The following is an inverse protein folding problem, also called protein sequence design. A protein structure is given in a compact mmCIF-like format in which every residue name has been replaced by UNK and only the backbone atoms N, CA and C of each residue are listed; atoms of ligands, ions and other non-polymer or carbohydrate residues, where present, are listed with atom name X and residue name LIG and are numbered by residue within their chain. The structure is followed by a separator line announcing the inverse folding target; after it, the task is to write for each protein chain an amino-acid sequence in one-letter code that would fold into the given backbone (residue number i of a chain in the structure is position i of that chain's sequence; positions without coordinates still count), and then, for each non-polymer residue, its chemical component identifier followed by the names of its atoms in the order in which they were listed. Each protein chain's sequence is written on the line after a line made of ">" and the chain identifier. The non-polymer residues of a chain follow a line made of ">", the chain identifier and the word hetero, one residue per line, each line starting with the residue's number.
data_IF_078085893623
#
_entry.id   IF_078085893623
#
_cell.length_a   1.000
_cell.length_b   1.000
_cell.length_c   1.000
_cell.angle_alpha   90.00
_cell.angle_beta   90.00
_cell.angle_gamma   90.00
#
_symmetry.space_group_name_H-M   'P 1'
#
loop_
_entity.id
_entity.type
_entity.pdbx_description
1 polymer ?
#
# COMPACT_ATOMS: atom_id res chain seq x y z
N UNK A 1 1.07 5.53 11.16
CA UNK A 1 0.74 4.43 10.51
C UNK A 1 0.01 5.72 9.33
N UNK A 2 0.51 5.19 7.89
CA UNK A 2 -0.19 5.50 6.90
C UNK A 2 -1.37 4.66 6.40
N UNK A 3 -2.56 5.57 6.94
CA UNK A 3 -3.66 4.65 6.09
C UNK A 3 -4.44 5.19 5.06
N UNK A 4 -4.27 4.28 3.81
CA UNK A 4 -5.19 4.27 2.62
C UNK A 4 -6.75 3.83 2.50
N UNK A 5 -7.59 5.04 2.59
CA UNK A 5 -8.99 4.23 2.42
C UNK A 5 -10.11 4.88 1.24
N UNK A 6 -10.74 3.82 0.74
CA UNK A 6 -11.36 4.33 -0.75
C UNK A 6 -12.39 4.89 0.16
N UNK A 7 -13.27 6.22 -0.18
CA UNK A 7 -14.35 6.79 0.46
C UNK A 7 -15.66 5.55 0.27
N UNK A 8 -15.73 5.28 1.51
CA UNK A 8 -17.46 4.70 2.08
C UNK A 8 -17.38 2.95 1.90
N UNK A 9 -15.82 2.70 1.83
CA UNK A 9 -15.00 1.19 2.13
C UNK A 9 -15.19 0.90 3.05
N UNK A 10 -15.31 -0.18 3.79
CA UNK A 10 -15.09 -0.64 4.98
C UNK A 10 -13.04 -1.42 5.34
N UNK A 11 -13.10 -0.65 4.09
CA UNK A 11 -11.38 -1.33 4.12
C UNK A 11 -10.15 -0.32 3.95
N UNK A 12 -9.40 -0.73 4.52
CA UNK A 12 -7.72 0.09 4.98
C UNK A 12 -6.68 -0.34 4.74
N UNK A 13 -5.87 0.07 3.63
CA UNK A 13 -4.61 -0.38 3.23
C UNK A 13 -3.60 0.48 4.12
N UNK A 14 -2.69 -0.32 4.44
CA UNK A 14 -1.27 0.47 4.75
C UNK A 14 -0.72 1.20 3.83
N UNK A 15 0.42 2.24 3.91
CA UNK A 15 1.37 2.87 2.47
C UNK A 15 2.47 3.13 3.49
N UNK A 16 3.23 3.28 2.59
CA UNK A 16 4.60 4.01 3.38
C UNK A 16 5.12 5.17 2.17
N UNK A 17 5.32 6.22 2.88
CA UNK A 17 6.33 7.74 2.43
C UNK A 17 7.69 7.23 1.68
N UNK A 18 7.14 7.07 0.46
CA UNK A 18 9.16 7.40 -0.19
C UNK A 18 9.57 8.77 -0.46
N UNK A 19 8.46 9.68 -0.69
CA UNK A 19 9.20 11.03 -0.99
C UNK A 19 7.85 12.18 0.27
N UNK A 20 8.67 13.61 0.39
CA UNK A 20 7.44 14.17 1.04
C UNK A 20 6.59 14.19 0.83
N UNK A 21 5.84 13.78 -0.55
CA UNK A 21 4.14 14.10 -0.55
C UNK A 21 3.45 12.85 -1.86
N UNK A 22 4.56 11.73 -1.63
CA UNK A 22 4.23 10.55 -2.26
C UNK A 22 4.22 9.24 -1.40
N UNK A 23 3.29 8.63 -1.24
CA UNK A 23 3.07 7.32 -0.53
C UNK A 23 3.06 6.22 -1.81
N UNK A 24 3.47 5.42 -1.34
CA UNK A 24 3.31 4.08 -1.91
C UNK A 24 2.69 2.52 -0.97
N UNK A 25 1.85 2.06 -1.65
CA UNK A 25 0.80 1.19 -1.35
C UNK A 25 0.44 0.32 -2.71
N UNK A 26 -0.64 -1.00 -2.01
CA UNK A 26 -0.78 -1.96 -3.24
C UNK A 26 -1.75 -1.67 -4.07
N UNK A 27 -1.59 -1.92 -5.35
CA UNK A 27 -3.01 -1.44 -6.61
C UNK A 27 -4.33 -2.12 -5.63
N UNK A 28 -4.07 -3.07 -5.36
CA UNK A 28 -5.73 -3.60 -5.27
C UNK A 28 -6.39 -2.62 -3.97
N UNK A 29 -5.48 -1.84 -3.45
CA UNK A 29 -6.46 -1.23 -2.58
C UNK A 29 -7.08 0.53 -3.35
N UNK A 30 -7.27 0.09 -4.22
CA UNK A 30 -7.89 1.32 -4.99
C UNK A 30 -9.36 0.39 -5.75
N UNK A 31 -9.17 -0.47 -5.53
CA UNK A 31 -10.57 -1.69 -5.70
C UNK A 31 -11.55 -2.12 -4.64
N UNK A 32 -12.80 -2.09 -4.74
CA UNK A 32 -13.88 -2.65 -3.86
C UNK A 32 -13.94 -4.09 -4.25
N UNK A 33 -14.50 -4.48 -3.64
CA UNK A 33 -14.98 -5.64 -3.50
C UNK A 33 -15.30 -6.82 -4.40
N UNK A 34 -16.05 -5.75 -5.47
CA UNK A 34 -16.46 -6.13 -6.71
C UNK A 34 -15.86 -5.74 -7.93
N UNK A 35 -14.83 -5.20 -7.40
CA UNK A 35 -13.76 -4.48 -8.61
C UNK A 35 -13.81 -3.11 -9.35
N UNK A 36 -14.87 -2.60 -8.51
CA UNK A 36 -15.02 -1.13 -9.00
C UNK A 36 -13.59 -0.13 -8.00
N UNK A 37 -13.01 0.47 -9.24
CA UNK A 37 -11.93 1.55 -8.94
C UNK A 37 -12.27 2.81 -8.02
N UNK A 38 -11.55 3.21 -7.13
CA UNK A 38 -11.62 4.34 -6.08
C UNK A 38 -12.34 5.79 -7.02
N UNK A 39 -13.17 6.09 -6.81
CA UNK A 39 -12.96 7.58 -7.04
C UNK A 39 -12.58 8.76 -6.36
N UNK A 40 -12.32 7.99 -5.09
CA UNK A 40 -12.35 8.80 -4.03
C UNK A 40 -10.89 8.54 -3.27
N UNK A 41 -9.79 8.58 -2.78
CA UNK A 41 -8.91 8.40 -1.66
C UNK A 41 -8.30 9.21 -0.92
N UNK A 42 -8.92 8.40 0.26
CA UNK A 42 -7.76 9.37 1.52
C UNK A 42 -6.58 8.81 2.16
N UNK A 43 -5.97 9.44 2.70
CA UNK A 43 -4.45 9.21 3.21
C UNK A 43 -4.94 9.80 4.42
N UNK A 44 -4.85 8.95 5.91
CA UNK A 44 -5.33 9.29 6.95
C UNK A 44 -3.48 8.89 7.64
N UNK A 45 -3.33 9.59 8.26
CA UNK A 45 -1.77 9.86 9.25
C UNK A 45 -2.15 9.57 10.88
N UNK A 46 -1.95 8.65 11.72
CA UNK A 46 -2.41 8.79 13.11
C UNK A 46 -2.16 7.42 13.76
N UNK A 47 -2.15 6.92 14.63
CA UNK A 47 -2.83 5.56 14.84
C UNK A 47 -4.58 5.41 15.11
N UNK A 48 -4.74 3.94 14.03
CA UNK A 48 -6.28 3.85 14.37
C UNK A 48 -7.28 4.04 15.62
N UNK A 49 -6.48 3.61 16.52
CA UNK A 49 -7.14 4.11 17.95
C UNK A 49 -7.52 5.29 18.47
N UNK A 50 -6.74 6.67 17.65
CA UNK A 50 -6.78 8.02 17.98
C UNK A 50 -7.94 8.80 17.68
N UNK A 51 -8.09 9.51 18.82
CA UNK A 51 -9.16 10.56 18.14
C UNK A 51 -8.87 11.56 17.36
N UNK A 52 -7.57 11.52 16.76
CA UNK A 52 -6.47 12.24 15.83
C UNK A 52 -5.99 11.63 14.63
N UNK A 53 -6.78 11.65 13.62
CA UNK A 53 -6.57 10.70 12.54
C UNK A 53 -6.57 12.28 11.71
N UNK A 54 -5.05 12.79 11.23
CA UNK A 54 -5.34 13.62 9.96
C UNK A 54 -5.64 12.73 8.56
N UNK A 55 -6.44 13.50 7.91
CA UNK A 55 -6.93 13.12 7.08
C UNK A 55 -6.02 13.69 5.79
N UNK A 56 -5.23 13.80 4.98
CA UNK A 56 -4.91 14.39 3.88
C UNK A 56 -5.56 13.87 2.25
N UNK A 57 -6.31 14.97 2.24
CA UNK A 57 -6.92 14.34 0.61
C UNK A 57 -5.80 13.82 -0.30
N UNK A 58 -5.78 13.47 -1.21
CA UNK A 58 -5.38 12.87 -2.08
C UNK A 58 -5.57 13.80 -3.52
N UNK A 59 -4.44 14.14 -4.14
CA UNK A 59 -4.92 14.46 -5.28
C UNK A 59 -5.01 14.16 -6.72
N UNK A 60 -3.95 12.66 -6.53
CA UNK A 60 -3.89 11.68 -8.01
C UNK A 60 -3.27 9.93 -7.21
N UNK A 61 -3.98 9.67 -7.85
CA UNK A 61 -2.93 8.24 -7.41
C UNK A 61 -3.01 7.62 -9.01
N UNK A 62 -1.93 6.79 -8.73
CA UNK A 62 -1.28 6.16 -10.26
C UNK A 62 -1.32 4.74 -9.96
N UNK A 63 -2.14 3.99 -10.28
CA UNK A 63 -2.37 2.36 -10.45
C UNK A 63 -1.25 2.31 -12.03
N UNK A 64 0.20 0.99 -11.31
CA UNK A 64 0.50 0.47 -12.20
C UNK A 64 0.13 -0.13 -13.67
N UNK A 65 -0.03 0.41 -15.25
CA UNK A 65 -0.19 0.02 -16.06
C UNK A 65 -0.95 -1.41 -16.41
N UNK A 66 0.41 -2.51 -15.47
CA UNK A 66 0.34 -3.62 -15.79
C UNK A 66 -0.06 -4.07 -14.78
N UNK A 67 -1.02 -3.61 -13.86
CA UNK A 67 -1.91 -4.33 -12.31
C UNK A 67 -2.96 -5.23 -13.30
N UNK A 68 -3.28 -6.22 -13.37
CA UNK A 68 -4.13 -7.58 -13.21
C UNK A 68 -4.58 -7.96 -11.63
N UNK A 69 -6.27 -7.29 -12.37
CA UNK A 69 -6.79 -7.20 -11.16
C UNK A 69 -6.84 -8.90 -9.77
N UNK A 70 -6.99 -8.84 -8.89
CA UNK A 70 -6.96 -10.22 -7.92
C UNK A 70 -7.61 -9.52 -6.95
N UNK A 71 -9.12 -10.87 -6.73
CA UNK A 71 -9.78 -9.84 -5.12
C UNK A 71 -9.09 -10.22 -3.60
N UNK A 72 -8.80 -9.39 -2.87
CA UNK A 72 -8.48 -9.65 -1.64
C UNK A 72 -8.67 -8.01 -0.87
N UNK A 73 -9.04 -7.84 -0.11
CA UNK A 73 -9.10 -6.60 1.01
C UNK A 73 -8.55 -6.98 2.66
N UNK A 74 -7.30 -6.62 3.14
CA UNK A 74 -7.09 -7.13 4.33
C UNK A 74 -6.26 -5.62 4.75
N UNK A 75 -6.49 -5.89 5.89
CA UNK A 75 -5.63 -4.46 6.86
C UNK A 75 -4.38 -3.90 6.87
N UNK A 76 -3.40 -4.92 6.54
CA UNK A 76 -2.30 -5.18 6.43
C UNK A 76 -1.79 -4.82 5.11
N UNK A 77 -2.59 -4.86 4.04
CA UNK A 77 -2.18 -4.99 2.56
C UNK A 77 -1.66 -3.13 2.17
N UNK A 78 -0.53 -3.49 1.15
CA UNK A 78 -0.06 -2.20 0.96
C UNK A 78 1.00 -1.69 1.89
N UNK A 79 1.08 -2.17 2.77
CA UNK A 79 1.94 -2.35 4.31
C UNK A 79 2.97 -2.26 3.71
N UNK A 80 4.58 -2.18 3.92
CA UNK A 80 5.97 -1.97 4.01
C UNK A 80 6.50 -3.25 4.41
N UNK A 81 7.50 -3.92 3.46
CA UNK A 81 8.50 -4.96 4.11
C UNK A 81 9.72 -3.94 4.12
N UNK A 82 10.40 -3.99 5.58
CA UNK A 82 11.64 -3.44 5.19
C UNK A 82 12.44 -4.56 5.92
N UNK A 83 13.81 -4.36 5.35
CA UNK A 83 15.15 -5.34 5.76
C UNK A 83 16.05 -4.16 6.44
N UNK A 84 16.69 -4.63 7.40
CA UNK A 84 17.95 -3.82 7.85
C UNK A 84 19.54 -4.71 7.35
N UNK A 85 19.71 -3.40 6.17
CA UNK A 85 20.98 -3.64 5.76
C UNK A 85 21.94 -2.32 6.13
N UNK A 86 23.04 -2.42 5.94
CA UNK A 86 23.87 -1.58 6.02
C UNK A 86 24.16 -0.25 7.41
N UNK A 87 23.57 -0.55 8.30
CA UNK A 87 22.67 0.56 9.22
C UNK A 87 21.32 1.10 8.73
N UNK A 88 20.81 0.78 8.07
CA UNK A 88 19.60 1.63 7.43
C UNK A 88 18.33 0.34 7.16
N UNK A 89 17.41 0.89 6.99
CA UNK A 89 16.30 -0.15 6.55
C UNK A 89 15.85 -0.06 5.17
N UNK A 90 15.93 -0.83 4.71
CA UNK A 90 15.56 -0.38 3.33
C UNK A 90 14.06 -1.42 3.05
N UNK A 91 13.37 -0.45 2.31
CA UNK A 91 11.96 -0.54 1.63
C UNK A 91 12.36 -1.77 0.45
N UNK A 92 11.82 -3.28 0.77
CA UNK A 92 11.87 -4.64 -0.59
C UNK A 92 10.77 -5.00 -0.69
N UNK A 93 9.72 -4.07 -0.18
CA UNK A 93 8.61 -5.07 -0.41
C UNK A 93 7.39 -4.14 -0.04
N UNK A 94 6.13 -4.12 -0.70
CA UNK A 94 4.88 -3.85 -0.30
C UNK A 94 3.58 -5.11 -0.26
N UNK A 95 3.35 -5.62 0.82
CA UNK A 95 2.21 -6.24 1.45
C UNK A 95 0.90 -6.58 0.29
N UNK A 96 0.93 -7.48 -0.61
CA UNK A 96 -0.13 -7.03 -1.85
C UNK A 96 -1.17 -8.54 -1.77
N UNK A 97 -1.16 -9.33 -1.32
CA UNK A 97 -2.02 -10.82 -1.62
C UNK A 97 -1.85 -11.55 -0.72
N UNK A 98 -3.21 -12.40 -0.26
CA UNK A 98 -3.02 -13.42 0.68
C UNK A 98 -4.27 -14.15 0.20
N UNK A 99 -4.02 -15.56 0.50
CA UNK A 99 -5.10 -16.19 0.00
C UNK A 99 -6.22 -16.80 1.18
N UNK A 100 -7.68 -16.70 1.10
CA UNK A 100 -8.48 -16.48 2.06
C UNK A 100 -8.49 -17.87 2.95
N UNK A 101 -7.76 -17.19 4.03
CA UNK A 101 -7.68 -18.51 5.52
C UNK A 101 -8.42 -17.61 6.34
N UNK A 102 -8.58 -18.05 7.62
CA UNK A 102 -8.47 -17.90 8.62
C UNK A 102 -7.37 -16.96 8.91
N UNK A 103 -6.80 -15.87 9.79
CA UNK A 103 -5.61 -15.41 10.13
C UNK A 103 -5.16 -16.37 11.30
N UNK A 104 -5.58 -16.99 12.06
CA UNK A 104 -5.73 -18.34 13.14
C UNK A 104 -5.16 -19.64 12.36
N UNK A 105 -5.14 -20.24 11.15
CA UNK A 105 -4.17 -21.21 10.50
C UNK A 105 -3.03 -20.67 9.81
N UNK A 106 -2.34 -20.87 10.58
CA UNK A 106 -0.71 -20.58 9.83
C UNK A 106 -0.10 -21.62 9.22
N UNK A 107 -0.64 -22.85 8.94
CA UNK A 107 -0.12 -24.08 8.06
C UNK A 107 -0.18 -23.75 7.22
N UNK A 108 -1.37 -22.76 6.14
CA UNK A 108 -1.78 -22.92 4.68
C UNK A 108 -1.55 -21.17 4.37
N UNK A 109 -1.31 -20.19 5.43
CA UNK A 109 -1.20 -19.04 4.79
C UNK A 109 0.25 -18.44 4.48
N UNK A 110 0.12 -17.72 3.31
CA UNK A 110 1.61 -17.06 2.89
C UNK A 110 0.69 -15.84 2.36
N UNK A 111 2.04 -14.43 2.59
CA UNK A 111 1.55 -13.54 1.83
C UNK A 111 2.21 -13.01 1.13
N UNK A 112 1.79 -12.63 -0.48
CA UNK A 112 2.66 -12.32 -1.31
C UNK A 112 3.02 -10.44 -1.60
N UNK A 113 4.04 -10.52 -1.44
CA UNK A 113 4.91 -9.27 -1.93
C UNK A 113 5.07 -8.77 -3.03
N UNK A 114 4.90 -7.21 -3.67
CA UNK A 114 5.29 -6.82 -4.42
C UNK A 114 6.64 -6.22 -4.15
N UNK A 115 7.60 -7.06 -5.07
CA UNK A 115 8.96 -6.38 -5.35
C UNK A 115 9.69 -5.33 -5.54
N UNK A 116 9.47 -4.12 -4.31
CA UNK A 116 9.59 -2.69 -4.79
C UNK A 116 10.90 -2.51 -5.91
N UNK A 117 11.75 -3.72 -5.70
CA UNK A 117 13.67 -3.04 -6.43
C UNK A 117 13.17 -3.87 -8.01
N UNK A 118 11.68 -4.05 -8.31
CA UNK A 118 11.32 -4.13 -9.65
C UNK A 118 11.02 -2.82 -10.23
N UNK A 119 10.20 -2.19 -9.79
CA UNK A 119 9.41 -1.26 -10.04
C UNK A 119 10.43 0.48 -9.79
N UNK A 120 11.41 0.19 -9.60
CA UNK A 120 11.88 1.21 -8.85
C UNK A 120 11.95 2.46 -9.97
N UNK A 121 12.69 2.11 -11.73
CA UNK A 121 12.03 2.88 -13.17
C UNK A 121 10.92 3.49 -13.00
N UNK A 122 9.78 2.67 -12.49
CA UNK A 122 8.79 3.16 -12.50
C UNK A 122 8.00 4.39 -11.58
N UNK A 123 8.67 4.05 -10.11
CA UNK A 123 8.09 4.97 -8.98
C UNK A 123 9.38 6.44 -9.37
N UNK A 124 10.41 5.95 -9.90
CA UNK A 124 11.24 7.43 -9.81
C UNK A 124 10.58 7.96 -10.96
N UNK A 125 10.12 7.47 -12.26
CA UNK A 125 9.84 8.06 -13.26
C UNK A 125 8.58 8.99 -13.36
N UNK A 126 7.68 8.22 -12.08
CA UNK A 126 6.15 8.77 -12.10
C UNK A 126 6.44 10.08 -10.24
N UNK A 127 7.46 9.69 -9.90
CA UNK A 127 7.89 10.43 -8.40
C UNK A 127 8.79 11.53 -8.64
N UNK A 128 9.48 12.32 -9.84
CA UNK A 128 10.25 13.11 -10.31
C UNK A 128 11.98 12.99 -9.83
N UNK A 129 12.69 11.50 -10.18
CA UNK A 129 13.88 11.20 -9.73
C UNK A 129 14.72 11.70 -9.33
N UNK A 130 15.52 12.53 -8.83
CA UNK A 130 17.37 12.02 -8.29
C UNK A 130 17.09 11.74 -7.31
N UNK A 131 16.89 12.03 -5.99
CA UNK A 131 17.15 11.06 -4.78
C UNK A 131 16.82 9.42 -4.76
N UNK A 132 18.18 9.03 -4.37
CA UNK A 132 18.60 7.35 -4.11
C UNK A 132 17.60 7.24 -3.00
N UNK A 133 16.85 6.44 -3.32
CA UNK A 133 15.95 5.55 -2.12
C UNK A 133 16.99 4.27 -1.61
#
# INVERSE_FOLDING_TARGET
>A
MVVTTISGSPYYCAGVIIKAQWILTAAHCFFDSNGTEADIVEVRGGHPSSQFLTVFPVNTFIIHEDYFKSEHNVGDFGGPVMVFVGAHYTLVGIASYAEPGNCSDYDEYYILYTRVSYFLDWITNNTGGTDCL
#
